data_IF_672152331136
#
_entry.id   IF_672152331136
#
_cell.length_a   1.000
_cell.length_b   1.000
_cell.length_c   1.000
_cell.angle_alpha   90.00
_cell.angle_beta   90.00
_cell.angle_gamma   90.00
#
_symmetry.space_group_name_H-M   'P 1'
#
loop_
_entity.id
_entity.type
_entity.pdbx_description
1 polymer ?
#
# COMPACT_ATOMS: atom_id res chain seq x y z
N UNK A 1 -34.01 33.49 51.67
CA UNK A 1 -33.57 33.62 50.23
C UNK A 1 -32.36 33.92 50.51
N UNK A 2 -31.33 33.07 50.71
CA UNK A 2 -30.29 32.67 50.82
C UNK A 2 -29.47 31.49 50.26
N UNK A 3 -30.29 30.02 50.13
CA UNK A 3 -29.69 28.54 49.68
C UNK A 3 -30.05 28.45 48.44
N UNK A 4 -30.35 29.44 47.38
CA UNK A 4 -30.78 29.28 45.90
C UNK A 4 -29.45 29.51 44.76
N UNK A 5 -28.36 29.99 45.33
CA UNK A 5 -27.30 30.67 44.39
C UNK A 5 -25.88 29.18 44.68
N UNK A 6 -25.94 28.67 45.22
CA UNK A 6 -25.26 27.22 45.27
C UNK A 6 -25.31 26.10 44.22
N UNK A 7 -26.21 26.31 43.77
CA UNK A 7 -26.32 25.03 43.08
C UNK A 7 -26.52 25.08 41.50
N UNK A 8 -26.27 27.13 40.90
CA UNK A 8 -25.84 27.07 39.45
C UNK A 8 -24.69 26.74 39.28
N UNK A 9 -23.41 27.01 40.10
CA UNK A 9 -21.88 26.50 39.69
C UNK A 9 -21.51 25.29 39.95
N UNK A 10 -22.76 24.06 40.35
CA UNK A 10 -22.51 22.88 39.75
C UNK A 10 -22.60 22.28 38.57
N UNK A 11 -23.37 23.07 37.68
CA UNK A 11 -24.05 22.75 36.19
C UNK A 11 -22.63 23.49 35.45
N UNK A 12 -21.91 23.76 35.79
CA UNK A 12 -20.55 24.33 34.82
C UNK A 12 -19.55 23.15 34.92
N UNK A 13 -19.59 22.27 35.85
CA UNK A 13 -18.37 20.74 35.85
C UNK A 13 -18.65 19.72 35.02
N UNK A 14 -20.19 19.60 34.71
CA UNK A 14 -20.86 18.67 34.23
C UNK A 14 -20.60 18.77 32.65
N UNK A 15 -20.10 19.55 31.79
CA UNK A 15 -20.01 19.80 30.74
C UNK A 15 -18.63 18.76 30.40
N UNK A 16 -18.76 17.44 30.39
CA UNK A 16 -18.09 16.46 30.08
C UNK A 16 -18.46 16.48 28.90
N UNK A 17 -16.48 16.06 28.47
CA UNK A 17 -16.29 16.11 27.24
C UNK A 17 -17.31 15.49 25.61
N UNK A 18 -17.70 16.05 25.03
CA UNK A 18 -18.57 15.48 24.15
C UNK A 18 -17.10 15.86 22.78
N UNK A 19 -16.33 14.58 22.71
CA UNK A 19 -15.66 14.46 21.66
C UNK A 19 -15.98 15.02 20.61
N UNK A 20 -15.10 16.21 19.68
CA UNK A 20 -15.61 16.67 18.76
C UNK A 20 -16.09 15.16 17.58
N UNK A 21 -16.94 15.40 16.91
CA UNK A 21 -17.16 14.19 16.03
C UNK A 21 -16.49 14.03 15.04
N UNK A 22 -16.20 15.06 14.30
CA UNK A 22 -15.07 14.40 13.02
C UNK A 22 -14.03 14.20 13.91
N UNK A 23 -13.36 13.96 14.73
CA UNK A 23 -12.38 12.96 15.21
C UNK A 23 -13.06 11.58 15.67
N UNK A 24 -14.10 10.98 15.11
CA UNK A 24 -14.68 9.86 15.39
C UNK A 24 -15.34 9.67 13.84
N UNK A 25 -15.12 10.12 12.55
CA UNK A 25 -15.35 9.88 11.65
C UNK A 25 -14.29 9.18 11.25
N UNK A 26 -14.45 7.79 10.13
CA UNK A 26 -13.21 7.25 9.78
C UNK A 26 -12.94 7.42 8.53
N UNK A 27 -13.37 8.19 7.69
CA UNK A 27 -13.69 8.56 6.06
C UNK A 27 -12.38 9.01 5.53
N UNK A 28 -12.76 8.41 4.35
CA UNK A 28 -11.16 8.46 3.23
C UNK A 28 -9.99 7.65 3.21
N UNK A 29 -9.44 7.51 2.55
CA UNK A 29 -8.28 6.87 1.90
C UNK A 29 -7.08 6.46 3.20
N UNK A 30 -6.76 5.04 3.49
CA UNK A 30 -5.68 4.95 4.89
C UNK A 30 -5.08 3.62 4.08
N UNK A 31 -3.55 4.25 4.29
CA UNK A 31 -2.57 3.81 3.42
C UNK A 31 -1.88 2.92 4.78
N UNK A 32 -1.38 1.04 4.11
CA UNK A 32 -0.08 1.08 5.29
C UNK A 32 1.63 1.48 4.98
N UNK A 33 1.33 3.16 5.53
CA UNK A 33 2.60 3.55 5.84
C UNK A 33 4.28 2.89 6.04
N UNK A 34 3.68 2.39 7.38
CA UNK A 34 4.95 1.59 7.51
C UNK A 34 5.59 0.46 6.91
N UNK A 35 4.76 -0.29 5.97
CA UNK A 35 4.99 -0.96 5.06
C UNK A 35 5.86 -0.27 3.95
N UNK A 36 5.84 0.51 3.45
CA UNK A 36 6.16 2.00 2.41
C UNK A 36 7.14 2.22 3.28
N UNK A 37 7.39 2.95 4.26
CA UNK A 37 8.49 2.96 5.22
C UNK A 37 9.64 1.94 4.97
N UNK A 38 8.88 1.01 5.25
CA UNK A 38 10.09 -0.46 5.61
C UNK A 38 10.76 -0.71 4.55
N UNK A 39 9.92 -0.46 2.98
CA UNK A 39 10.62 -0.74 1.87
C UNK A 39 11.43 0.28 1.36
N UNK A 40 11.06 1.79 1.94
CA UNK A 40 11.87 2.61 1.28
C UNK A 40 13.33 2.41 2.09
N UNK A 41 13.71 1.59 2.86
CA UNK A 41 14.83 1.65 3.43
C UNK A 41 16.17 0.79 2.45
N UNK A 42 15.08 0.07 1.38
CA UNK A 42 16.04 -0.65 -0.13
C UNK A 42 16.67 -1.53 0.43
N UNK A 43 15.70 -2.46 1.32
CA UNK A 43 15.94 -4.35 1.29
C UNK A 43 14.53 -4.62 0.50
N UNK A 44 14.75 -6.24 0.39
CA UNK A 44 13.55 -6.84 -0.83
C UNK A 44 12.40 -6.52 0.21
N UNK A 45 11.48 -6.05 -1.08
CA UNK A 45 10.50 -5.39 -1.24
C UNK A 45 9.55 -6.52 -0.44
N UNK A 46 9.32 -7.40 -1.24
CA UNK A 46 8.03 -8.44 -0.59
C UNK A 46 8.55 -8.43 1.14
N UNK A 47 9.46 -8.70 1.97
CA UNK A 47 9.85 -8.75 2.84
C UNK A 47 9.06 -7.41 3.82
N UNK A 48 9.45 -6.09 3.28
CA UNK A 48 8.76 -5.69 3.61
C UNK A 48 7.93 -5.00 3.97
N UNK A 49 6.98 -5.79 3.15
CA UNK A 49 5.12 -5.80 2.77
C UNK A 49 4.57 -6.68 3.55
N UNK A 50 5.46 -7.69 3.55
CA UNK A 50 4.86 -8.76 4.44
C UNK A 50 4.96 -8.73 5.84
N UNK A 51 5.88 -8.29 6.10
CA UNK A 51 5.91 -7.72 7.90
C UNK A 51 5.26 -6.67 8.48
N UNK A 52 4.12 -6.38 7.76
CA UNK A 52 3.48 -5.27 8.41
C UNK A 52 2.02 -5.21 7.96
N UNK A 53 1.55 -6.85 7.65
CA UNK A 53 -0.05 -7.48 7.33
C UNK A 53 -0.20 -7.30 5.79
N UNK A 54 -1.41 -7.82 5.39
CA UNK A 54 -1.26 -8.24 4.08
C UNK A 54 -2.51 -7.25 3.83
N UNK A 55 -3.27 -6.09 4.29
CA UNK A 55 -3.44 -4.85 3.70
C UNK A 55 -2.94 -4.04 3.40
N UNK A 56 -3.15 -3.45 2.33
CA UNK A 56 -1.90 -2.20 1.86
C UNK A 56 -2.82 -1.29 2.11
N UNK A 57 -3.86 -0.44 1.48
CA UNK A 57 -4.94 0.14 1.65
C UNK A 57 -6.74 0.14 2.01
N UNK A 58 -6.88 1.27 2.84
CA UNK A 58 -8.60 1.18 2.98
C UNK A 58 -8.96 2.05 2.70
N UNK A 59 -9.87 2.03 2.22
CA UNK A 59 -11.77 3.43 1.55
C UNK A 59 -12.20 3.20 1.92
N UNK A 60 -12.82 4.11 3.23
CA UNK A 60 -13.90 4.21 4.30
C UNK A 60 -14.93 5.35 3.97
N UNK A 61 -16.17 4.81 3.28
CA UNK A 61 -17.36 6.34 3.47
C UNK A 61 -18.55 5.89 4.24
N UNK A 62 -18.08 6.48 5.31
CA UNK A 62 -18.80 6.84 6.29
C UNK A 62 -20.65 6.74 6.35
N UNK A 63 -20.73 7.81 4.95
CA UNK A 63 -22.15 8.56 4.27
C UNK A 63 -22.73 7.70 3.52
N UNK A 64 -21.67 6.79 2.60
CA UNK A 64 -22.05 5.48 2.33
C UNK A 64 -22.55 4.20 3.12
N UNK A 65 -22.23 3.90 3.78
CA UNK A 65 -21.92 2.82 5.06
C UNK A 65 -21.11 2.09 4.39
N UNK A 66 -20.40 2.10 3.72
CA UNK A 66 -19.09 1.26 2.77
C UNK A 66 -17.52 1.88 3.49
N UNK A 67 -17.07 0.18 3.71
CA UNK A 67 -15.40 -0.09 3.91
C UNK A 67 -15.16 -0.83 3.03
N UNK A 68 -13.92 -0.38 2.14
CA UNK A 68 -13.18 -1.60 1.45
C UNK A 68 -11.91 -1.51 1.81
N UNK A 69 -11.29 -2.36 1.35
CA UNK A 69 -9.85 -2.61 1.51
C UNK A 69 -9.02 -3.21 0.41
N UNK A 70 -7.32 -3.42 0.16
CA UNK A 70 -7.00 -4.39 -1.01
C UNK A 70 -5.88 -4.91 -0.06
N UNK A 71 -5.42 -6.18 -1.05
CA UNK A 71 -4.24 -7.07 -0.05
C UNK A 71 -3.05 -6.62 -1.30
N UNK A 72 -3.36 -6.02 -2.38
CA UNK A 72 -2.34 -5.98 -3.81
C UNK A 72 -3.05 -7.30 -4.84
N UNK A 73 -3.90 -8.16 -4.36
CA UNK A 73 -4.51 -8.98 -5.19
C UNK A 73 -5.70 -9.01 -5.04
N UNK A 74 -6.60 -9.06 -4.34
CA UNK A 74 -7.81 -8.79 -3.84
C UNK A 74 -8.35 -7.51 -3.49
N UNK A 75 -9.92 -7.13 -3.95
CA UNK A 75 -10.46 -5.98 -3.61
C UNK A 75 -11.86 -6.41 -3.01
N UNK A 76 -11.54 -6.02 -1.62
CA UNK A 76 -12.68 -6.64 -0.38
C UNK A 76 -13.97 -5.74 -0.15
N UNK A 77 -15.11 -5.52 -0.63
CA UNK A 77 -16.27 -4.67 -0.51
C UNK A 77 -16.92 -4.95 1.19
N UNK A 78 -16.82 -4.32 1.61
CA UNK A 78 -17.38 -4.31 3.16
C UNK A 78 -18.80 -3.26 3.29
N UNK A 79 -19.93 -3.76 3.98
CA UNK A 79 -20.39 -2.88 4.78
C UNK A 79 -20.32 -2.16 5.85
N UNK A 80 -20.08 -1.10 6.54
CA UNK A 80 -20.08 -0.45 8.03
C UNK A 80 -21.42 -0.04 8.27
N UNK A 81 -21.07 -0.80 10.01
CA UNK A 81 -22.59 -0.75 10.36
C UNK A 81 -22.69 0.56 11.75
N UNK A 82 -21.98 0.89 11.49
CA UNK A 82 -22.23 1.92 12.91
C UNK A 82 -20.81 1.63 13.48
N UNK A 83 -20.75 3.07 14.13
CA UNK A 83 -19.81 3.13 15.45
C UNK A 83 -20.29 2.78 16.50
N UNK A 84 -19.66 2.46 17.49
CA UNK A 84 -19.83 1.61 18.65
C UNK A 84 -18.77 1.59 19.67
N UNK A 85 -18.50 2.48 20.32
CA UNK A 85 -17.70 2.30 21.92
C UNK A 85 -16.45 2.60 21.26
N UNK A 86 -16.43 3.56 19.93
CA UNK A 86 -14.63 4.19 19.82
C UNK A 86 -14.42 3.86 18.32
N UNK A 87 -15.30 2.01 18.02
CA UNK A 87 -15.19 1.14 16.84
C UNK A 87 -16.33 1.24 15.87
N UNK A 88 -15.59 1.24 14.50
CA UNK A 88 -16.22 0.73 13.68
C UNK A 88 -16.35 -0.34 13.10
N UNK A 89 -17.99 -1.30 13.04
CA UNK A 89 -17.70 -2.42 12.65
C UNK A 89 -18.04 -2.84 10.98
N UNK A 90 -16.67 -3.53 10.22
CA UNK A 90 -17.05 -3.53 8.52
C UNK A 90 -17.60 -5.39 8.95
N UNK A 91 -18.92 -5.31 7.96
CA UNK A 91 -19.31 -6.61 8.18
C UNK A 91 -19.23 -6.92 6.24
N UNK A 92 -18.38 -7.90 6.52
CA UNK A 92 -18.14 -8.93 5.01
C UNK A 92 -18.87 -9.99 4.56
N UNK A 93 -19.50 -10.27 3.47
CA UNK A 93 -20.40 -11.29 2.64
C UNK A 93 -19.62 -12.82 2.88
N UNK A 94 -19.86 -13.00 3.72
CA UNK A 94 -19.61 -14.67 4.03
C UNK A 94 -18.43 -14.52 4.40
N UNK A 95 -17.52 -13.80 5.22
CA UNK A 95 -16.13 -13.62 5.96
C UNK A 95 -16.50 -12.94 7.26
N UNK A 96 -15.81 -12.99 8.25
CA UNK A 96 -15.23 -12.46 9.75
C UNK A 96 -15.20 -11.24 9.25
N UNK A 97 -16.23 -10.21 9.96
CA UNK A 97 -15.97 -8.58 9.89
C UNK A 97 -14.51 -8.44 10.40
N UNK A 98 -14.28 -7.22 10.00
CA UNK A 98 -13.36 -5.90 10.97
C UNK A 98 -13.48 -4.75 11.90
N UNK A 99 -13.01 -4.74 12.56
CA UNK A 99 -13.40 -3.77 13.56
C UNK A 99 -11.85 -2.58 13.42
N UNK A 100 -12.53 -1.49 13.25
CA UNK A 100 -11.40 -0.08 12.88
C UNK A 100 -11.81 1.21 13.80
N UNK A 101 -10.84 1.69 14.16
CA UNK A 101 -10.23 2.54 15.49
C UNK A 101 -9.75 3.70 14.60
N UNK A 102 -10.61 4.50 14.55
CA UNK A 102 -9.58 6.27 14.48
C UNK A 102 -8.69 6.59 15.57
N UNK A 103 -7.03 6.69 15.57
CA UNK A 103 -6.67 7.29 16.63
C UNK A 103 -5.68 8.66 15.61
N UNK A 104 -6.38 9.63 16.26
CA UNK A 104 -5.89 11.14 15.92
C UNK A 104 -6.00 10.89 14.02
N UNK A 105 -4.32 10.69 13.70
CA UNK A 105 -4.33 10.78 12.27
C UNK A 105 -4.23 9.19 11.67
N UNK A 106 -4.01 8.09 12.40
CA UNK A 106 -3.98 6.61 12.02
C UNK A 106 -5.21 6.07 12.11
N UNK A 107 -5.35 5.14 11.11
CA UNK A 107 -6.19 4.23 11.20
C UNK A 107 -5.87 2.65 11.94
N UNK A 108 -6.19 2.19 12.96
CA UNK A 108 -6.29 0.90 13.22
C UNK A 108 -7.29 -0.45 13.09
N UNK A 109 -6.90 -1.12 12.16
CA UNK A 109 -7.54 -2.48 12.45
C UNK A 109 -7.48 -3.43 13.74
N UNK A 110 -8.57 -3.65 14.01
CA UNK A 110 -8.24 -4.70 15.15
C UNK A 110 -7.65 -6.05 14.83
N UNK A 111 -6.81 -7.14 15.56
CA UNK A 111 -6.61 -8.62 15.23
C UNK A 111 -8.11 -8.73 15.37
N UNK A 112 -8.15 -10.04 14.37
CA UNK A 112 -8.97 -11.40 14.61
C UNK A 112 -8.63 -12.63 14.53
N UNK A 113 -9.45 -13.52 14.69
CA UNK A 113 -9.13 -15.18 14.17
C UNK A 113 -8.43 -14.97 12.96
N UNK A 114 -8.55 -14.20 11.47
CA UNK A 114 -8.06 -14.20 10.37
C UNK A 114 -7.51 -12.98 9.82
N UNK A 115 -6.97 -12.06 11.02
CA UNK A 115 -6.19 -10.38 9.98
C UNK A 115 -5.47 -10.68 11.47
N UNK A 116 -4.29 -9.83 11.21
CA UNK A 116 -3.08 -9.49 12.25
C UNK A 116 -3.71 -7.67 12.57
N UNK A 117 -3.43 -7.37 13.67
CA UNK A 117 -3.51 -5.65 14.02
C UNK A 117 -2.80 -5.84 12.78
N UNK A 118 -3.25 -4.04 12.52
CA UNK A 118 -2.62 -3.39 11.21
C UNK A 118 -2.82 -1.80 11.39
N UNK A 119 -1.78 -1.26 11.11
CA UNK A 119 -1.90 0.34 11.32
C UNK A 119 -1.68 1.16 10.22
N UNK A 120 -2.62 2.43 9.71
CA UNK A 120 -2.45 2.89 8.39
C UNK A 120 -2.74 4.35 9.11
N UNK A 121 -2.07 4.95 7.91
CA UNK A 121 -1.75 6.62 7.65
C UNK A 121 -2.47 7.24 6.56
N UNK A 122 -3.29 8.17 6.95
CA UNK A 122 -4.36 9.01 5.69
C UNK A 122 -3.37 9.34 4.86
N UNK A 123 -4.18 8.56 3.38
CA UNK A 123 -3.00 8.76 2.14
C UNK A 123 -3.18 10.64 1.95
N UNK A 124 -1.92 10.67 1.84
CA UNK A 124 -1.49 12.43 1.28
C UNK A 124 -1.14 12.53 -0.22
N UNK A 125 -0.87 11.17 -0.94
CA UNK A 125 -0.72 11.38 -2.01
C UNK A 125 -2.25 11.61 -3.27
N UNK A 126 -2.20 12.14 -4.37
CA UNK A 126 -3.06 12.87 -5.16
C UNK A 126 -2.92 12.03 -5.87
N UNK A 127 -4.32 10.91 -5.93
CA UNK A 127 -4.38 9.74 -7.02
C UNK A 127 -5.52 10.83 -8.13
N UNK A 128 -5.69 10.18 -9.22
CA UNK A 128 -6.95 10.77 -10.28
C UNK A 128 -8.23 10.59 -9.96
N UNK A 129 -9.18 11.34 -9.92
CA UNK A 129 -10.37 10.76 -9.32
C UNK A 129 -11.38 9.68 -10.70
N UNK A 130 -12.03 8.41 -9.82
CA UNK A 130 -12.11 7.63 -10.10
C UNK A 130 -11.01 6.19 -10.38
N UNK A 131 -9.40 6.64 -9.87
CA UNK A 131 -8.55 5.91 -9.72
C UNK A 131 -9.00 4.51 -8.96
N UNK A 132 -8.52 3.41 -8.88
CA UNK A 132 -8.96 2.11 -8.38
C UNK A 132 -8.35 1.90 -7.23
N UNK A 133 -9.13 1.29 -5.96
CA UNK A 133 -8.83 1.06 -4.53
C UNK A 133 -7.06 0.35 -4.91
N UNK A 134 -6.36 0.95 -4.16
CA UNK A 134 -4.67 0.26 -4.03
C UNK A 134 -4.04 1.63 -4.95
N UNK A 135 -4.52 2.20 -5.67
CA UNK A 135 -3.83 3.29 -6.35
C UNK A 135 -2.82 4.62 -5.32
N UNK A 136 -3.66 4.70 -4.15
CA UNK A 136 -3.04 5.60 -3.28
C UNK A 136 -1.54 4.77 -2.44
N UNK A 137 -1.84 3.64 -2.01
CA UNK A 137 -0.69 2.30 -1.68
C UNK A 137 0.30 2.83 -2.44
N UNK A 138 0.02 2.50 -3.74
CA UNK A 138 0.83 1.85 -5.06
C UNK A 138 1.61 3.23 -5.48
N UNK A 139 1.51 4.76 -5.48
CA UNK A 139 1.43 5.75 -5.65
C UNK A 139 2.66 6.34 -4.58
N UNK A 140 1.63 6.13 -3.33
CA UNK A 140 3.31 6.40 -1.95
C UNK A 140 4.17 4.77 -2.49
N UNK A 141 4.41 4.18 -2.33
CA UNK A 141 5.39 3.03 -2.55
C UNK A 141 6.20 3.28 -3.60
N UNK A 142 5.98 3.65 -5.01
CA UNK A 142 6.52 3.72 -6.26
C UNK A 142 7.50 5.14 -5.64
N UNK A 143 6.95 6.58 -5.48
CA UNK A 143 7.59 7.51 -5.07
C UNK A 143 8.68 7.01 -4.08
N UNK A 144 8.34 6.13 -2.99
CA UNK A 144 9.33 6.10 -2.13
C UNK A 144 10.62 5.05 -2.55
N UNK A 145 9.94 3.78 -3.44
CA UNK A 145 10.96 2.73 -3.33
C UNK A 145 11.81 2.78 -4.62
N UNK A 146 11.22 2.91 -5.81
CA UNK A 146 12.05 3.17 -6.95
C UNK A 146 11.88 4.57 -7.04
N UNK A 147 11.18 5.32 -7.12
CA UNK A 147 10.91 6.94 -7.17
C UNK A 147 11.94 7.72 -7.46
N UNK A 148 12.19 8.45 -8.99
CA UNK A 148 13.79 9.23 -8.63
C UNK A 148 14.14 8.95 -10.05
N UNK A 149 15.23 9.34 -9.88
CA UNK A 149 16.70 9.11 -10.85
C UNK A 149 17.98 8.45 -10.22
N UNK A 150 18.16 7.35 -11.44
CA UNK A 150 19.27 6.90 -11.44
C UNK A 150 20.01 6.17 -12.19
N UNK A 151 21.52 6.46 -12.20
CA UNK A 151 22.24 6.30 -13.41
C UNK A 151 22.53 4.31 -13.46
N UNK A 152 22.44 4.17 -15.26
CA UNK A 152 22.70 3.09 -15.46
C UNK A 152 23.87 2.90 -15.77
N UNK A 153 25.02 1.87 -14.56
CA UNK A 153 26.11 2.06 -14.30
C UNK A 153 26.64 0.51 -15.20
N UNK A 154 25.50 -0.51 -15.20
CA UNK A 154 26.05 -1.79 -16.69
C UNK A 154 25.07 -1.78 -17.30
N UNK A 155 24.83 -2.52 -18.57
CA UNK A 155 23.33 -2.63 -19.54
C UNK A 155 23.66 -1.56 -20.57
N UNK A 156 22.45 -1.97 -20.87
CA UNK A 156 21.63 -1.30 -22.26
C UNK A 156 21.46 -0.19 -21.62
N UNK A 157 22.30 1.34 -22.61
CA UNK A 157 22.26 2.19 -21.90
C UNK A 157 23.14 3.04 -20.84
N UNK A 158 24.08 2.33 -20.88
CA UNK A 158 25.08 2.66 -19.53
C UNK A 158 25.42 4.08 -19.76
N UNK A 159 25.56 4.93 -18.56
CA UNK A 159 25.54 5.79 -18.39
C UNK A 159 24.51 7.29 -18.56
N UNK A 160 23.34 6.38 -18.91
CA UNK A 160 21.73 7.26 -19.37
C UNK A 160 21.25 7.55 -17.48
N UNK A 161 20.74 8.21 -17.82
CA UNK A 161 19.65 8.28 -16.29
C UNK A 161 18.33 7.88 -16.65
N UNK A 162 17.98 7.13 -16.03
CA UNK A 162 16.49 6.47 -15.88
C UNK A 162 15.71 7.01 -14.66
N UNK A 163 14.75 7.94 -14.79
CA UNK A 163 13.36 8.27 -14.42
C UNK A 163 12.37 7.55 -13.68
N UNK A 164 12.16 6.84 -12.95
CA UNK A 164 10.73 5.79 -12.04
C UNK A 164 10.16 7.24 -11.36
N UNK A 165 9.06 7.30 -12.28
CA UNK A 165 7.90 7.89 -11.48
C UNK A 165 6.83 7.34 -10.51
N UNK A 166 6.37 8.07 -9.46
CA UNK A 166 5.36 7.70 -8.54
C UNK A 166 4.19 6.56 -9.82
N UNK A 167 3.55 6.73 -10.64
CA UNK A 167 2.98 6.43 -11.42
C UNK A 167 2.59 5.65 -12.21
N UNK A 168 4.05 4.94 -11.95
CA UNK A 168 4.69 3.62 -12.84
C UNK A 168 5.36 4.05 -14.39
N UNK A 169 5.45 5.46 -14.67
CA UNK A 169 6.26 5.76 -15.98
C UNK A 169 7.69 5.66 -15.59
N UNK A 170 8.51 5.29 -16.72
CA UNK A 170 9.80 5.11 -16.97
C UNK A 170 10.34 6.13 -17.71
N UNK A 171 11.03 6.80 -17.93
CA UNK A 171 11.95 7.64 -18.66
C UNK A 171 13.56 7.19 -18.52
N UNK A 172 14.03 7.08 -20.35
CA UNK A 172 15.45 6.50 -20.14
C UNK A 172 15.87 5.09 -19.89
N UNK A 173 14.74 4.64 -19.38
CA UNK A 173 15.15 2.95 -19.31
C UNK A 173 14.93 2.46 -20.76
N UNK A 174 16.29 1.59 -21.39
CA UNK A 174 16.08 1.33 -22.65
C UNK A 174 15.03 0.17 -22.60
N UNK A 175 14.09 0.17 -23.84
CA UNK A 175 13.05 -1.55 -23.65
C UNK A 175 11.73 -0.95 -22.60
N UNK A 176 11.55 0.07 -21.99
CA UNK A 176 10.79 0.16 -21.25
C UNK A 176 10.19 1.91 -21.13
N UNK A 177 9.31 1.79 -21.07
CA UNK A 177 8.27 3.28 -20.93
C UNK A 177 7.30 3.09 -19.91
N UNK A 178 7.07 2.05 -18.96
CA UNK A 178 6.24 1.42 -17.41
C UNK A 178 6.88 0.79 -17.04
N UNK A 179 6.25 0.43 -15.64
CA UNK A 179 6.77 -0.31 -14.41
C UNK A 179 4.85 -0.32 -13.95
N UNK A 180 5.43 -1.73 -13.03
CA UNK A 180 4.31 -2.24 -12.06
C UNK A 180 5.42 -2.91 -10.79
N UNK A 181 5.44 -2.72 -9.83
CA UNK A 181 5.80 -4.19 -8.90
C UNK A 181 4.77 -4.71 -8.73
N UNK A 182 5.23 -6.21 -8.54
CA UNK A 182 4.45 -7.06 -7.63
C UNK A 182 4.15 -7.02 -6.24
N UNK A 183 3.13 -6.87 -5.87
CA UNK A 183 2.75 -6.56 -4.21
C UNK A 183 1.99 -7.66 -3.84
N UNK A 184 1.36 -8.50 -4.68
CA UNK A 184 0.99 -9.83 -3.99
C UNK A 184 0.50 -10.98 -5.25
N UNK A 185 -0.36 -12.14 -4.75
CA UNK A 185 -0.73 -12.92 -5.24
C UNK A 185 0.09 -13.75 -6.37
N UNK A 186 -0.34 -14.00 -7.63
CA UNK A 186 -0.22 -14.80 -8.52
C UNK A 186 1.63 -14.51 -9.07
N UNK A 187 1.85 -13.05 -9.54
CA UNK A 187 2.96 -13.09 -9.49
C UNK A 187 3.89 -12.64 -8.61
N UNK A 188 3.46 -12.58 -7.38
CA UNK A 188 4.51 -12.94 -6.32
C UNK A 188 4.27 -13.94 -6.13
N UNK A 189 3.39 -15.48 -6.45
CA UNK A 189 3.89 -16.63 -5.61
C UNK A 189 4.24 -17.63 -6.98
N UNK A 190 4.96 -16.95 -8.30
CA UNK A 190 5.87 -17.01 -9.06
C UNK A 190 6.77 -16.67 -9.57
N UNK A 191 7.56 -15.99 -8.38
CA UNK A 191 8.90 -15.62 -8.40
C UNK A 191 9.98 -16.09 -7.22
N UNK A 192 9.79 -17.41 -6.83
CA UNK A 192 10.28 -18.69 -5.94
C UNK A 192 10.71 -17.46 -5.14
N UNK A 193 10.03 -16.17 -4.26
CA UNK A 193 10.52 -15.90 -3.31
C UNK A 193 11.30 -14.40 -3.63
N UNK A 194 11.49 -14.22 -5.06
CA UNK A 194 12.25 -13.08 -5.52
C UNK A 194 11.73 -12.02 -5.71
N UNK A 195 11.33 -10.54 -5.50
CA UNK A 195 10.74 -9.52 -6.31
C UNK A 195 11.05 -9.43 -7.49
N UNK A 196 9.60 -9.05 -7.88
CA UNK A 196 9.54 -9.00 -9.34
C UNK A 196 8.42 -7.84 -9.77
N UNK A 197 9.02 -7.32 -10.96
CA UNK A 197 8.44 -5.97 -11.48
C UNK A 197 7.69 -6.71 -13.31
N UNK A 198 6.61 -6.05 -13.55
CA UNK A 198 6.42 -5.73 -14.97
C UNK A 198 7.21 -4.87 -15.61
N UNK A 199 8.08 -4.83 -16.24
CA UNK A 199 8.33 -4.10 -17.41
C UNK A 199 7.50 -3.89 -18.86
N UNK A 200 7.28 -2.82 -19.33
CA UNK A 200 6.49 -2.69 -20.74
C UNK A 200 7.46 -1.47 -21.06
N UNK A 201 6.95 -1.93 -22.83
CA UNK A 201 7.06 -1.09 -24.07
C UNK A 201 5.94 -0.80 -24.88
N UNK A 202 5.30 0.62 -25.01
CA UNK A 202 4.29 0.39 -26.21
C UNK A 202 3.24 -0.25 -25.98
N UNK A 203 2.25 -0.75 -24.64
CA UNK A 203 1.71 -1.83 -24.09
C UNK A 203 1.88 -2.92 -23.94
N UNK A 204 3.07 -3.59 -24.71
CA UNK A 204 3.45 -4.99 -24.20
C UNK A 204 4.80 -4.79 -23.62
N UNK A 205 4.26 -5.75 -22.80
CA UNK A 205 5.27 -6.54 -21.48
C UNK A 205 5.96 -7.56 -21.20
N UNK A 206 6.78 -7.61 -20.11
CA UNK A 206 7.81 -8.89 -19.44
C UNK A 206 8.06 -8.74 -17.97
N UNK A 207 7.57 -9.88 -17.46
CA UNK A 207 7.82 -10.04 -16.09
C UNK A 207 9.68 -9.94 -15.85
N UNK A 208 9.92 -8.91 -15.20
CA UNK A 208 11.36 -9.26 -14.75
C UNK A 208 11.50 -8.99 -13.17
N UNK A 209 12.30 -9.95 -12.49
CA UNK A 209 12.95 -10.43 -11.52
C UNK A 209 14.11 -9.00 -11.14
N UNK A 210 13.81 -8.22 -9.85
CA UNK A 210 15.20 -7.71 -9.51
C UNK A 210 15.43 -7.64 -7.75
N UNK A 211 16.47 -6.97 -7.91
CA UNK A 211 17.18 -6.79 -6.40
C UNK A 211 17.60 -5.64 -6.15
N UNK A 212 17.33 -5.15 -5.19
CA UNK A 212 17.64 -4.16 -4.35
C UNK A 212 18.63 -3.91 -2.97
N UNK A 213 19.58 -3.32 -3.19
CA UNK A 213 20.14 -2.86 -1.89
C UNK A 213 20.50 -1.94 -1.87
N UNK A 214 19.65 -0.70 -1.08
CA UNK A 214 20.02 0.58 -0.64
C UNK A 214 20.11 1.50 -2.33
N UNK A 215 20.77 2.17 -2.71
CA UNK A 215 21.21 3.04 -3.99
C UNK A 215 21.26 1.63 -5.42
N UNK A 216 21.03 0.67 -4.82
CA UNK A 216 22.01 -0.45 -6.00
C UNK A 216 20.41 -0.82 -6.48
N UNK A 217 20.02 -1.14 -7.74
CA UNK A 217 18.90 -2.17 -8.07
C UNK A 217 19.62 -2.78 -9.18
N UNK A 218 19.40 -4.24 -9.18
CA UNK A 218 19.61 -5.16 -10.10
C UNK A 218 18.38 -5.35 -10.48
N UNK A 219 18.07 -5.41 -12.08
CA UNK A 219 16.95 -5.93 -12.93
C UNK A 219 17.29 -7.26 -13.84
N UNK A 220 17.14 -8.35 -13.76
CA UNK A 220 17.35 -9.59 -14.13
C UNK A 220 16.53 -10.15 -14.72
N UNK A 221 16.94 -10.70 -16.10
CA UNK A 221 15.87 -11.48 -17.17
C UNK A 221 14.82 -12.98 -16.43
N UNK A 222 13.68 -12.52 -16.54
CA UNK A 222 12.67 -13.80 -15.37
C UNK A 222 13.05 -14.92 -16.83
N UNK A 223 13.52 -16.21 -16.10
CA UNK A 223 13.48 -17.03 -16.64
C UNK A 223 12.43 -18.18 -16.38
N UNK A 224 11.10 -18.42 -17.11
CA UNK A 224 10.03 -19.48 -16.96
C UNK A 224 10.78 -20.38 -16.86
N UNK A 225 10.48 -21.10 -15.95
CA UNK A 225 11.45 -23.21 -16.08
C UNK A 225 10.03 -23.99 -16.08
N UNK A 226 8.67 -23.34 -15.95
CA UNK A 226 7.59 -24.19 -16.08
C UNK A 226 7.45 -24.65 -17.54
N UNK A 227 6.44 -25.94 -17.41
CA UNK A 227 5.97 -26.48 -18.85
C UNK A 227 4.57 -25.73 -18.90
N UNK A 228 4.71 -25.95 -20.61
CA UNK A 228 3.86 -24.74 -21.40
C UNK A 228 2.28 -25.00 -20.95
N UNK A 229 1.47 -25.58 -20.05
CA UNK A 229 0.75 -25.94 -19.38
C UNK A 229 0.47 -26.01 -18.03
N UNK A 230 1.69 -25.64 -17.20
CA UNK A 230 1.85 -25.51 -15.94
C UNK A 230 1.79 -24.00 -15.81
N UNK A 231 1.40 -23.61 -14.24
CA UNK A 231 1.90 -22.25 -13.62
C UNK A 231 2.95 -21.32 -14.14
N UNK A 232 3.21 -20.08 -14.93
CA UNK A 232 4.60 -19.55 -14.84
C UNK A 232 5.62 -19.97 -13.44
N UNK A 233 6.58 -20.03 -13.47
CA UNK A 233 7.64 -20.52 -12.37
C UNK A 233 9.08 -19.51 -12.85
N UNK A 234 9.10 -18.00 -12.27
CA UNK A 234 10.28 -17.83 -12.93
C UNK A 234 11.62 -17.72 -11.48
N UNK A 235 12.79 -17.70 -12.46
CA UNK A 235 14.17 -17.66 -11.81
C UNK A 235 14.88 -16.70 -12.40
N UNK A 236 15.92 -16.39 -11.50
CA UNK A 236 16.75 -14.65 -11.43
C UNK A 236 17.10 -15.64 -13.02
N UNK A 237 17.67 -14.76 -14.33
CA UNK A 237 18.54 -15.48 -15.44
C UNK A 237 19.63 -14.22 -15.38
N UNK A 238 20.00 -13.75 -16.35
CA UNK A 238 21.14 -12.87 -16.77
C UNK A 238 20.39 -11.11 -16.36
N UNK A 239 21.50 -10.75 -15.43
CA UNK A 239 21.17 -9.28 -15.33
C UNK A 239 21.15 -8.71 -16.60
N UNK A 240 20.39 -8.13 -16.71
CA UNK A 240 20.26 -6.76 -17.71
C UNK A 240 20.86 -5.75 -17.69
N UNK A 241 20.08 -4.99 -16.38
CA UNK A 241 20.65 -3.55 -15.87
C UNK A 241 21.07 -3.68 -14.75
N UNK A 242 21.81 -2.98 -14.13
CA UNK A 242 22.51 -2.27 -12.88
C UNK A 242 22.35 -0.94 -12.66
N UNK A 243 21.66 -0.42 -11.38
CA UNK A 243 21.49 0.82 -11.92
C UNK A 243 21.76 1.77 -10.02
N UNK A 244 22.35 2.83 -10.35
CA UNK A 244 22.58 3.64 -8.92
C UNK A 244 21.51 4.48 -8.42
N UNK A 245 21.02 4.62 -7.82
CA UNK A 245 19.99 6.09 -7.33
C UNK A 245 21.20 7.13 -7.24
N UNK A 246 20.78 8.28 -7.68
CA UNK A 246 21.47 9.67 -7.93
C UNK A 246 20.70 10.38 -6.65
#
# INVERSE_FOLDING_TARGET
>A
MRHALALSLLALLLGGCASNPADRDISGTWINQVAIDAASRGGPLREALQAYGPNLEWDVNTKAAQARYTNGFENVDGKLLGEKSGAWKVDFYGSAGSELKRDGKQLSQAASENEPEQVFDRAQVQVPDGAPLGASFERALYSSYLGGSWKVVNGPGEGNTVQFQADGQIAGLPGADRYALCLAGDCASMSGGNDNMWLQLNGQGNTWIFARKGKELEILQAVNTAQTDEMPQFTPGERKWLLEKQ
#
